data_IF_593301288055
#
_entry.id   IF_593301288055
#
_cell.length_a   1.000
_cell.length_b   1.000
_cell.length_c   1.000
_cell.angle_alpha   90.00
_cell.angle_beta   90.00
_cell.angle_gamma   90.00
#
_symmetry.space_group_name_H-M   'P 1'
#
loop_
_entity.id
_entity.type
_entity.pdbx_description
1 polymer ?
#
# COMPACT_ATOMS: atom_id res chain seq x y z
N UNK A 1 -22.86 22.94 28.23
CA UNK A 1 -22.36 24.46 28.38
C UNK A 1 -21.22 24.05 28.95
N UNK A 2 -19.92 24.61 27.96
CA UNK A 2 -19.58 25.97 27.15
C UNK A 2 -18.53 24.96 26.49
N UNK A 3 -18.96 24.62 25.34
CA UNK A 3 -18.09 24.14 23.87
C UNK A 3 -17.60 25.24 22.54
N UNK A 4 -18.53 26.73 23.23
CA UNK A 4 -17.78 27.73 22.01
C UNK A 4 -17.09 28.37 22.18
N UNK A 5 -16.22 28.62 23.26
CA UNK A 5 -14.98 29.27 23.79
C UNK A 5 -14.02 28.95 23.13
N UNK A 6 -13.56 27.43 22.37
CA UNK A 6 -12.37 27.26 21.80
C UNK A 6 -12.17 27.55 20.33
N UNK A 7 -13.72 27.22 19.31
CA UNK A 7 -13.58 27.60 18.33
C UNK A 7 -13.62 28.82 17.99
N UNK A 8 -13.77 30.09 18.43
CA UNK A 8 -14.27 31.46 18.43
C UNK A 8 -12.31 31.82 19.19
N UNK A 9 -11.84 31.64 19.75
CA UNK A 9 -9.96 31.13 20.01
C UNK A 9 -9.52 31.34 18.64
N UNK A 10 -9.76 30.05 17.86
CA UNK A 10 -8.68 29.96 16.63
C UNK A 10 -9.47 30.70 15.42
N UNK A 11 -10.45 31.04 15.33
CA UNK A 11 -11.34 31.72 14.46
C UNK A 11 -10.68 33.11 14.77
N UNK A 12 -10.25 33.86 15.56
CA UNK A 12 -10.00 35.05 15.78
C UNK A 12 -8.53 35.10 15.69
N UNK A 13 -7.55 34.43 16.28
CA UNK A 13 -6.28 34.01 15.69
C UNK A 13 -6.02 34.13 14.41
N UNK A 14 -7.08 33.34 13.28
CA UNK A 14 -6.78 33.05 12.02
C UNK A 14 -7.01 34.46 11.47
N UNK A 15 -7.83 35.34 11.86
CA UNK A 15 -9.22 36.73 11.65
C UNK A 15 -7.24 37.67 11.75
N UNK A 16 -7.13 38.04 12.58
CA UNK A 16 -5.34 38.22 12.80
C UNK A 16 -4.34 37.97 12.24
N UNK A 17 -3.85 36.65 11.94
CA UNK A 17 -2.93 36.22 11.23
C UNK A 17 -3.64 36.85 9.57
N UNK A 18 -4.36 37.04 9.07
CA UNK A 18 -5.24 37.34 7.67
C UNK A 18 -5.22 38.68 7.60
N UNK A 19 -4.89 39.64 8.19
CA UNK A 19 -5.06 41.20 8.89
C UNK A 19 -3.24 41.86 8.35
N UNK A 20 -2.46 40.71 8.87
CA UNK A 20 -0.90 41.19 8.73
C UNK A 20 -0.90 41.06 7.62
N UNK A 21 -1.26 40.45 6.13
CA UNK A 21 -0.42 40.63 5.19
C UNK A 21 -0.99 41.70 4.16
N UNK A 22 -1.99 42.64 4.96
CA UNK A 22 -2.25 43.67 3.98
C UNK A 22 -1.69 44.98 4.10
N UNK A 23 -0.19 45.24 4.81
CA UNK A 23 0.49 46.13 5.04
C UNK A 23 2.14 46.31 4.82
N UNK A 24 2.58 45.38 4.09
CA UNK A 24 3.33 44.88 3.38
C UNK A 24 3.93 44.84 2.15
N UNK A 25 3.71 46.45 1.80
CA UNK A 25 3.84 47.34 0.40
C UNK A 25 4.70 48.45 0.53
N UNK A 26 5.53 48.57 1.40
CA UNK A 26 6.58 49.85 1.56
C UNK A 26 8.15 49.24 0.64
N UNK A 27 7.79 50.34 -0.66
CA UNK A 27 9.34 50.44 -1.27
C UNK A 27 10.57 49.70 -0.70
N UNK A 28 11.34 49.22 -1.54
CA UNK A 28 12.87 49.04 -1.55
C UNK A 28 13.58 47.56 -2.99
N UNK A 29 14.10 48.24 -3.69
CA UNK A 29 14.88 47.67 -4.58
C UNK A 29 15.37 46.51 -4.99
N UNK A 30 15.33 46.04 -6.15
CA UNK A 30 15.87 44.99 -6.98
C UNK A 30 16.71 44.32 -6.54
N UNK A 31 17.17 42.98 -6.21
CA UNK A 31 18.22 42.63 -6.80
C UNK A 31 18.00 41.34 -7.61
N UNK A 32 18.73 40.78 -8.77
CA UNK A 32 18.29 39.24 -9.56
C UNK A 32 18.95 38.31 -9.29
N UNK A 33 18.32 36.95 -9.86
CA UNK A 33 18.27 36.19 -10.41
C UNK A 33 18.20 35.72 -11.38
N UNK A 34 18.55 35.23 -12.42
CA UNK A 34 18.40 34.67 -13.85
C UNK A 34 17.45 33.63 -14.21
N UNK A 35 16.35 33.78 -14.85
CA UNK A 35 16.26 32.81 -15.74
C UNK A 35 15.48 33.11 -16.84
N UNK A 36 16.20 32.40 -17.84
CA UNK A 36 16.69 32.66 -19.41
C UNK A 36 15.11 32.92 -20.00
N UNK A 37 15.06 34.43 -20.65
CA UNK A 37 13.76 34.92 -21.35
C UNK A 37 14.53 34.62 -22.48
N UNK A 38 13.48 33.46 -23.03
CA UNK A 38 13.11 33.17 -24.66
C UNK A 38 12.47 34.99 -24.99
N UNK A 39 12.95 35.25 -26.01
CA UNK A 39 12.65 36.02 -26.70
C UNK A 39 11.17 35.88 -27.64
N UNK A 40 10.60 36.86 -27.17
CA UNK A 40 9.02 36.81 -28.16
C UNK A 40 9.79 37.45 -29.44
N UNK A 41 9.98 37.16 -30.93
CA UNK A 41 10.09 37.58 -31.68
C UNK A 41 9.26 38.45 -32.07
N UNK A 42 8.34 39.87 -31.66
CA UNK A 42 7.77 40.18 -32.29
C UNK A 42 8.38 41.12 -33.91
N UNK A 43 7.55 40.41 -34.56
CA UNK A 43 7.58 40.62 -36.11
C UNK A 43 7.12 41.96 -36.37
N UNK A 44 8.20 42.87 -36.55
CA UNK A 44 7.83 44.30 -37.25
C UNK A 44 7.76 44.27 -38.53
N UNK A 45 6.83 44.42 -39.13
CA UNK A 45 6.05 44.57 -40.84
C UNK A 45 5.86 45.54 -40.98
N UNK A 46 7.12 46.63 -42.39
CA UNK A 46 6.83 48.16 -42.35
C UNK A 46 5.00 48.11 -43.42
N UNK A 47 4.78 49.16 -43.13
CA UNK A 47 3.40 49.59 -43.90
C UNK A 47 3.18 49.68 -44.79
N UNK A 48 4.14 49.28 -45.82
CA UNK A 48 4.01 49.27 -47.04
C UNK A 48 4.09 48.12 -47.66
N UNK A 49 4.83 47.06 -46.89
CA UNK A 49 4.78 46.14 -47.45
C UNK A 49 3.27 44.87 -46.76
N UNK A 50 3.27 45.38 -45.49
CA UNK A 50 1.63 45.13 -45.55
C UNK A 50 0.44 45.53 -46.90
N UNK A 51 0.62 47.00 -47.20
CA UNK A 51 -0.79 47.15 -48.29
C UNK A 51 -0.67 46.36 -49.50
N UNK A 52 1.07 45.83 -49.98
CA UNK A 52 1.02 45.10 -51.42
C UNK A 52 0.59 43.84 -50.80
N UNK A 53 0.79 43.14 -49.40
CA UNK A 53 -0.08 41.60 -49.34
C UNK A 53 -1.07 41.26 -48.83
N UNK A 54 -1.67 42.38 -49.18
CA UNK A 54 -3.52 41.79 -49.57
C UNK A 54 -4.04 41.32 -47.29
N UNK A 55 -3.11 41.73 -46.50
CA UNK A 55 -3.47 41.26 -45.44
C UNK A 55 -4.84 42.04 -44.50
N UNK A 56 -5.55 40.92 -44.68
CA UNK A 56 -7.26 41.02 -44.19
C UNK A 56 -6.93 40.16 -42.34
N UNK A 57 -7.43 41.29 -41.40
CA UNK A 57 -7.52 41.59 -40.32
C UNK A 57 -9.00 40.90 -39.67
N UNK A 58 -9.10 40.00 -39.00
CA UNK A 58 -9.99 39.00 -38.39
C UNK A 58 -9.97 39.46 -36.82
N UNK A 59 -11.00 39.18 -36.54
CA UNK A 59 -11.48 39.60 -35.34
C UNK A 59 -11.92 38.22 -34.42
N UNK A 60 -11.25 37.41 -33.39
CA UNK A 60 -11.04 36.16 -32.71
C UNK A 60 -12.91 36.22 -32.62
N UNK A 61 -13.17 35.26 -33.63
CA UNK A 61 -14.57 34.51 -32.91
C UNK A 61 -14.58 33.17 -31.95
N UNK A 62 -15.19 33.46 -31.00
CA UNK A 62 -15.24 32.51 -30.00
C UNK A 62 -16.83 31.52 -30.77
N UNK A 63 -16.44 30.04 -31.35
CA UNK A 63 -17.50 29.42 -31.16
C UNK A 63 -17.38 27.98 -30.30
N UNK A 64 -19.04 27.58 -30.50
CA UNK A 64 -19.05 26.48 -29.38
C UNK A 64 -18.79 25.65 -30.61
N UNK A 65 -17.77 24.79 -30.09
CA UNK A 65 -17.24 23.45 -31.01
C UNK A 65 -18.62 22.10 -30.24
N UNK A 66 -19.11 21.48 -30.61
CA UNK A 66 -19.66 20.57 -30.04
C UNK A 66 -19.71 19.53 -31.02
N UNK A 67 -18.07 19.37 -30.95
CA UNK A 67 -17.21 17.74 -31.34
C UNK A 67 -17.68 17.00 -30.46
N UNK A 68 -17.75 15.31 -30.88
CA UNK A 68 -17.64 14.71 -29.59
C UNK A 68 -16.36 13.88 -29.27
N UNK A 69 -16.06 13.96 -28.42
CA UNK A 69 -14.44 13.73 -28.31
C UNK A 69 -14.74 12.13 -27.91
N UNK A 70 -14.37 11.33 -28.88
CA UNK A 70 -14.49 9.81 -28.46
C UNK A 70 -13.05 9.08 -27.87
N UNK A 71 -13.27 8.87 -26.40
CA UNK A 71 -12.15 8.00 -25.99
C UNK A 71 -12.57 6.77 -25.05
N UNK A 72 -11.34 5.87 -25.69
CA UNK A 72 -11.22 4.77 -24.54
C UNK A 72 -11.03 4.79 -23.38
N UNK A 73 -12.12 4.19 -23.27
CA UNK A 73 -12.52 3.89 -21.15
C UNK A 73 -12.00 2.43 -21.26
N UNK A 74 -11.24 2.11 -19.84
CA UNK A 74 -11.58 0.85 -19.18
C UNK A 74 -12.00 0.87 -17.76
N UNK A 75 -13.26 -0.25 -17.59
CA UNK A 75 -13.40 -0.14 -15.79
C UNK A 75 -12.28 -1.43 -15.63
N UNK A 76 -11.93 -0.58 -14.22
CA UNK A 76 -11.16 -1.47 -13.84
C UNK A 76 -11.94 -1.09 -12.31
N UNK A 77 -11.53 -2.21 -11.47
CA UNK A 77 -12.03 -2.83 -10.41
C UNK A 77 -11.33 -1.86 -9.43
N UNK A 78 -11.91 -1.22 -8.13
CA UNK A 78 -11.04 -0.47 -6.94
C UNK A 78 -10.12 -1.44 -6.26
N UNK A 79 -8.46 -1.66 -5.59
CA UNK A 79 -7.85 -2.34 -4.98
C UNK A 79 -8.80 -2.40 -4.11
N UNK A 80 -9.58 -2.04 -2.99
CA UNK A 80 -10.40 -2.20 -1.82
C UNK A 80 -11.07 -3.33 -2.09
N UNK A 81 -11.66 -3.61 -3.17
CA UNK A 81 -12.34 -4.59 -3.51
C UNK A 81 -12.05 -5.70 -4.02
N UNK A 82 -10.30 -5.79 -4.44
CA UNK A 82 -9.64 -7.00 -4.84
C UNK A 82 -8.87 -7.46 -3.71
N UNK A 83 -9.00 -8.88 -3.60
CA UNK A 83 -7.88 -9.40 -1.81
C UNK A 83 -7.67 -10.98 -3.57
N UNK A 84 -6.10 -11.26 -2.50
CA UNK A 84 -5.24 -11.88 -3.51
C UNK A 84 -5.04 -13.19 -2.32
N UNK A 85 -5.87 -13.97 -2.17
CA UNK A 85 -5.24 -15.11 -1.12
C UNK A 85 -4.21 -16.35 -1.50
N UNK A 86 -3.53 -15.87 -0.35
CA UNK A 86 -2.27 -16.78 -0.59
C UNK A 86 -2.04 -18.05 0.52
N UNK A 87 -1.13 -19.10 -0.05
CA UNK A 87 -1.61 -20.37 1.34
C UNK A 87 -0.23 -19.73 2.25
N UNK A 88 0.02 -20.34 3.32
CA UNK A 88 1.22 -19.68 4.56
C UNK A 88 1.72 -21.09 4.61
N UNK A 89 1.78 -22.11 3.96
CA UNK A 89 2.46 -23.08 3.79
C UNK A 89 2.08 -23.67 2.03
N UNK A 90 3.62 -24.31 1.87
CA UNK A 90 3.65 -24.91 0.27
C UNK A 90 2.88 -26.34 0.36
N UNK A 91 2.29 -26.67 -0.21
CA UNK A 91 1.34 -27.73 -0.44
C UNK A 91 0.59 -28.18 -1.58
N UNK A 92 0.38 -29.36 -1.97
CA UNK A 92 -0.62 -29.62 -2.92
C UNK A 92 -2.04 -29.52 -2.53
N UNK A 93 -2.91 -28.89 -3.60
CA UNK A 93 -4.16 -28.42 -3.52
C UNK A 93 -5.31 -30.32 -3.49
N UNK A 94 -5.35 -30.61 -2.66
CA UNK A 94 -6.47 -31.90 -2.44
C UNK A 94 -7.94 -31.69 -2.85
N UNK A 95 -8.56 -30.30 -2.52
CA UNK A 95 -10.08 -29.70 -3.26
C UNK A 95 -10.21 -28.41 -3.30
N UNK A 96 -10.54 -28.34 -4.48
CA UNK A 96 -11.10 -26.84 -5.18
C UNK A 96 -12.86 -27.00 -4.97
N UNK A 97 -13.39 -25.91 -4.21
CA UNK A 97 -15.02 -26.17 -4.09
C UNK A 97 -15.18 -25.01 -4.73
N UNK A 98 -14.92 -24.36 -6.04
CA UNK A 98 -15.22 -23.41 -6.16
C UNK A 98 -14.21 -23.02 -7.99
N UNK A 99 -14.99 -22.90 -8.65
CA UNK A 99 -14.94 -22.31 -10.24
C UNK A 99 -14.82 -20.40 -10.34
N UNK A 100 -13.82 -20.50 -11.46
CA UNK A 100 -13.83 -18.62 -11.70
C UNK A 100 -15.44 -18.01 -12.27
N UNK A 101 -16.05 -17.37 -11.54
CA UNK A 101 -17.40 -16.72 -11.58
C UNK A 101 -18.01 -17.47 -10.97
N UNK A 102 -17.75 -18.32 -9.92
CA UNK A 102 -18.85 -18.55 -8.89
C UNK A 102 -18.80 -17.42 -7.83
N UNK A 103 -19.94 -17.27 -7.14
CA UNK A 103 -19.81 -16.32 -5.89
C UNK A 103 -19.29 -17.05 -4.45
N UNK A 104 -18.61 -16.11 -4.06
CA UNK A 104 -17.85 -16.75 -2.73
C UNK A 104 -18.54 -15.67 -1.69
N UNK A 105 -18.02 -16.14 -0.12
CA UNK A 105 -18.41 -15.26 1.13
C UNK A 105 -16.95 -14.70 1.69
N UNK A 106 -17.40 -13.88 2.42
CA UNK A 106 -15.86 -14.08 3.60
C UNK A 106 -16.41 -14.96 4.40
N UNK A 107 -15.24 -15.73 4.79
CA UNK A 107 -14.53 -17.03 5.54
C UNK A 107 -15.44 -18.29 4.99
N UNK A 108 -16.03 -18.11 3.41
CA UNK A 108 -15.91 -19.44 2.66
C UNK A 108 -14.91 -20.04 2.73
N UNK A 109 -14.64 -21.75 2.74
CA UNK A 109 -13.64 -22.60 2.01
C UNK A 109 -13.51 -22.37 0.89
N UNK A 110 -12.09 -22.33 0.93
CA UNK A 110 -12.49 -22.33 -1.45
C UNK A 110 -11.38 -23.44 -1.53
N UNK A 111 -10.30 -23.82 -0.65
CA UNK A 111 -9.57 -25.11 -0.85
C UNK A 111 -9.24 -26.07 -0.15
N UNK A 112 -8.89 -26.89 -0.12
CA UNK A 112 -7.73 -28.04 1.28
C UNK A 112 -6.37 -28.05 0.62
N UNK A 113 -5.74 -27.81 1.51
CA UNK A 113 -4.55 -27.87 1.19
C UNK A 113 -3.55 -28.52 1.96
N UNK A 114 -2.83 -29.69 1.54
CA UNK A 114 -2.02 -30.98 1.95
C UNK A 114 -0.71 -31.26 2.07
N UNK A 115 0.12 -30.77 2.92
CA UNK A 115 1.47 -30.56 2.79
C UNK A 115 2.00 -32.38 3.52
N UNK A 116 2.81 -32.99 2.24
CA UNK A 116 3.24 -34.18 3.20
C UNK A 116 4.60 -33.96 3.93
N UNK A 117 5.35 -32.94 4.05
CA UNK A 117 5.91 -32.99 5.00
C UNK A 117 5.54 -32.43 7.09
N UNK A 118 4.11 -31.92 6.77
CA UNK A 118 3.48 -31.47 8.23
C UNK A 118 3.21 -33.03 8.95
N UNK A 119 2.47 -33.89 7.54
CA UNK A 119 2.68 -35.71 8.47
C UNK A 119 3.99 -36.23 8.54
N UNK A 120 4.84 -36.55 7.82
CA UNK A 120 6.17 -36.54 8.60
C UNK A 120 6.91 -35.85 9.93
N UNK A 121 6.52 -34.64 10.12
CA UNK A 121 6.90 -33.99 11.84
C UNK A 121 6.31 -34.29 12.53
N UNK A 122 5.10 -34.51 12.26
CA UNK A 122 3.69 -35.38 13.22
C UNK A 122 4.35 -36.99 13.68
N UNK A 123 5.09 -37.14 12.88
CA UNK A 123 5.53 -38.69 13.35
C UNK A 123 6.40 -38.46 13.80
N UNK A 124 7.10 -37.86 13.46
CA UNK A 124 8.90 -37.65 14.35
C UNK A 124 8.71 -37.41 15.60
N UNK A 125 7.91 -36.24 15.73
CA UNK A 125 7.58 -35.93 17.03
C UNK A 125 7.02 -36.87 17.98
N UNK A 126 6.03 -37.54 17.18
CA UNK A 126 5.07 -38.75 18.32
C UNK A 126 6.68 -39.76 18.74
N UNK A 127 7.12 -40.31 17.47
CA UNK A 127 8.17 -41.03 17.77
C UNK A 127 9.04 -40.29 19.14
N UNK A 128 9.87 -39.25 18.48
CA UNK A 128 10.18 -38.78 20.07
C UNK A 128 9.90 -38.34 20.88
N UNK A 129 8.57 -38.53 21.83
CA UNK A 129 7.50 -38.61 22.95
C UNK A 129 8.03 -39.45 22.96
N UNK A 130 7.33 -40.74 22.22
CA UNK A 130 7.43 -41.76 22.68
C UNK A 130 9.13 -42.64 23.58
N UNK A 131 9.90 -42.62 22.93
CA UNK A 131 11.35 -42.72 23.18
C UNK A 131 11.62 -41.82 24.00
N UNK A 132 11.33 -40.73 24.72
CA UNK A 132 11.47 -39.92 25.44
C UNK A 132 10.34 -40.62 26.72
N UNK A 133 9.67 -40.98 26.60
CA UNK A 133 9.18 -41.72 27.91
C UNK A 133 9.09 -43.03 27.79
N UNK A 134 9.73 -43.47 27.14
CA UNK A 134 10.89 -45.18 27.37
C UNK A 134 12.55 -44.51 28.44
N UNK A 135 12.91 -43.98 27.62
CA UNK A 135 14.04 -43.39 27.97
C UNK A 135 13.65 -43.33 29.49
N UNK A 136 12.70 -41.66 30.11
CA UNK A 136 12.43 -41.99 31.87
C UNK A 136 11.58 -43.67 32.21
N UNK A 137 11.29 -43.86 31.78
CA UNK A 137 10.69 -45.43 32.43
C UNK A 137 12.11 -46.16 32.67
N UNK A 138 13.14 -46.02 31.93
CA UNK A 138 14.36 -46.86 32.10
C UNK A 138 15.05 -46.15 33.08
N UNK A 139 14.98 -45.07 32.72
CA UNK A 139 15.78 -44.13 34.10
C UNK A 139 15.27 -44.43 35.93
N UNK A 140 14.00 -44.40 35.89
CA UNK A 140 13.23 -44.83 36.68
C UNK A 140 13.53 -46.11 37.26
N UNK A 141 13.32 -46.92 36.47
CA UNK A 141 13.66 -47.94 36.78
C UNK A 141 15.43 -48.38 36.98
N UNK A 142 16.00 -47.63 36.58
CA UNK A 142 17.72 -47.97 37.14
C UNK A 142 17.87 -47.25 38.45
N UNK A 143 17.34 -45.65 38.69
CA UNK A 143 17.46 -45.40 39.70
C UNK A 143 17.10 -45.92 41.21
N UNK A 144 15.92 -47.03 40.88
CA UNK A 144 15.27 -47.86 41.92
C UNK A 144 16.75 -49.03 42.01
N UNK A 145 16.86 -49.81 41.20
CA UNK A 145 17.64 -50.71 41.40
C UNK A 145 19.14 -50.78 41.85
N UNK A 146 19.71 -48.98 41.39
CA UNK A 146 20.99 -48.15 42.43
C UNK A 146 20.68 -48.08 43.85
N UNK A 147 19.16 -48.01 44.20
CA UNK A 147 19.16 -47.57 45.57
C UNK A 147 19.11 -49.10 46.50
N UNK A 148 18.85 -50.38 45.60
CA UNK A 148 18.48 -51.44 46.59
C UNK A 148 20.15 -52.12 46.50
N UNK A 149 21.36 -51.59 45.83
CA UNK A 149 22.54 -52.13 45.76
C UNK A 149 22.77 -53.29 44.94
N UNK A 150 21.62 -54.02 43.94
CA UNK A 150 21.49 -54.49 43.55
C UNK A 150 22.24 -54.51 42.06
N UNK A 151 22.77 -52.98 41.84
CA UNK A 151 23.44 -52.84 40.48
C UNK A 151 24.54 -51.74 40.83
N UNK A 152 25.63 -52.48 39.89
CA UNK A 152 27.01 -51.46 39.81
C UNK A 152 26.92 -50.48 39.40
N UNK A 153 27.07 -49.41 40.53
CA UNK A 153 27.55 -47.74 39.95
C UNK A 153 27.78 -47.70 38.66
N UNK A 154 28.58 -48.25 38.01
CA UNK A 154 29.17 -48.06 36.61
C UNK A 154 28.24 -48.16 35.14
N UNK A 155 26.95 -48.34 35.33
CA UNK A 155 25.98 -49.13 34.62
C UNK A 155 24.91 -47.43 34.80
N UNK A 156 25.25 -46.63 35.54
CA UNK A 156 24.60 -45.07 34.84
C UNK A 156 24.74 -44.08 34.78
N UNK A 157 26.16 -44.08 34.39
CA UNK A 157 26.86 -43.30 33.40
C UNK A 157 26.73 -43.51 32.11
#
# INVERSE_FOLDING_TARGET
MKMIRITNLFILSGLVMAMAFLTSCGSGDKAEMSSDAAAGADAHVSAGLAASASVEWGVPLRMKLSQPLRVTASVEVPPQSLASVHSPVAGYVQTLRYLPGDHVRKGTLLCTLTHPELVRLQRDYLEARARLKFLESEKARKEQLAAVDAASRRTFE
#
